data_IF_613682194850
#
_entry.id   IF_613682194850
#
_cell.length_a   1.000
_cell.length_b   1.000
_cell.length_c   1.000
_cell.angle_alpha   90.00
_cell.angle_beta   90.00
_cell.angle_gamma   90.00
#
_symmetry.space_group_name_H-M   'P 1'
#
loop_
_entity.id
_entity.type
_entity.pdbx_description
1 polymer ?
#
# COMPACT_ATOMS: atom_id res chain seq x y z
N UNK A 1 -38.88 -52.48 -21.21
CA UNK A 1 -37.91 -51.64 -20.47
C UNK A 1 -38.25 -49.94 -21.03
N UNK A 2 -37.94 -49.32 -19.98
CA UNK A 2 -38.52 -47.61 -20.13
C UNK A 2 -37.26 -47.50 -18.91
N UNK A 3 -36.79 -46.23 -20.05
CA UNK A 3 -35.36 -45.93 -19.59
C UNK A 3 -35.74 -44.30 -18.83
N UNK A 4 -35.54 -44.01 -17.77
CA UNK A 4 -36.08 -42.75 -16.89
C UNK A 4 -34.79 -42.33 -16.78
N UNK A 5 -35.26 -40.88 -18.13
CA UNK A 5 -33.91 -39.97 -17.48
C UNK A 5 -33.49 -39.18 -16.62
N UNK A 6 -33.05 -38.81 -15.61
CA UNK A 6 -32.91 -38.00 -14.41
C UNK A 6 -31.68 -37.40 -15.31
N UNK A 7 -32.61 -35.62 -15.54
CA UNK A 7 -31.77 -34.96 -15.87
C UNK A 7 -31.36 -33.97 -14.26
N UNK A 8 -30.23 -34.17 -13.98
CA UNK A 8 -29.83 -33.59 -13.04
C UNK A 8 -29.31 -31.73 -13.37
N UNK A 9 -29.96 -30.96 -12.44
CA UNK A 9 -29.75 -30.16 -12.51
C UNK A 9 -28.43 -29.06 -12.25
N UNK A 10 -27.42 -28.81 -12.59
CA UNK A 10 -26.13 -28.03 -11.83
C UNK A 10 -26.72 -26.97 -11.72
N UNK A 11 -26.52 -26.29 -10.28
CA UNK A 11 -26.78 -25.10 -10.12
C UNK A 11 -25.45 -24.28 -10.14
N UNK A 12 -25.14 -23.67 -10.92
CA UNK A 12 -23.75 -22.27 -11.13
C UNK A 12 -23.89 -21.57 -9.78
N UNK A 13 -23.70 -21.98 -8.79
CA UNK A 13 -23.77 -20.71 -7.57
C UNK A 13 -22.22 -19.76 -7.96
N UNK A 14 -22.51 -18.37 -8.28
CA UNK A 14 -21.97 -17.64 -8.31
C UNK A 14 -21.54 -17.01 -7.35
N UNK A 15 -19.71 -17.32 -6.60
CA UNK A 15 -19.01 -16.69 -5.72
C UNK A 15 -18.35 -15.66 -6.26
N UNK A 16 -19.33 -14.24 -5.89
CA UNK A 16 -19.10 -12.85 -5.90
C UNK A 16 -18.20 -12.63 -4.77
N UNK A 17 -16.50 -12.62 -5.75
CA UNK A 17 -15.48 -12.04 -4.64
C UNK A 17 -15.78 -10.44 -4.28
N UNK A 18 -16.16 -10.70 -2.75
CA UNK A 18 -16.23 -9.58 -2.02
C UNK A 18 -15.18 -8.81 -2.62
N UNK A 19 -14.67 -7.55 -2.79
CA UNK A 19 -13.57 -6.74 -3.47
C UNK A 19 -13.14 -6.19 -2.12
N UNK A 20 -11.07 -6.58 -1.82
CA UNK A 20 -10.88 -6.06 -0.37
C UNK A 20 -11.44 -4.94 -0.06
N UNK A 21 -11.58 -4.64 1.27
CA UNK A 21 -11.32 -3.22 1.67
C UNK A 21 -10.15 -2.31 1.55
N UNK A 22 -10.29 -1.14 1.02
CA UNK A 22 -9.01 -0.47 1.05
C UNK A 22 -8.39 -0.20 2.26
N UNK A 23 -6.81 -0.59 2.64
CA UNK A 23 -5.88 -0.29 4.14
C UNK A 23 -6.13 0.60 4.66
N UNK A 24 -6.42 1.24 5.76
CA UNK A 24 -6.30 2.19 6.54
C UNK A 24 -4.58 2.66 6.94
N UNK A 25 -4.49 3.60 5.95
CA UNK A 25 -2.76 3.92 6.00
C UNK A 25 -2.70 5.04 6.93
N UNK A 26 -1.91 4.94 7.56
CA UNK A 26 -0.55 6.25 8.34
C UNK A 26 -0.73 7.55 7.70
N UNK A 27 -1.03 8.51 8.26
CA UNK A 27 -1.26 9.72 7.68
C UNK A 27 -0.17 11.07 8.73
N UNK A 28 0.22 11.92 8.53
CA UNK A 28 0.62 12.96 9.66
C UNK A 28 0.08 14.03 8.94
N UNK A 29 -0.14 15.40 10.02
CA UNK A 29 -0.16 16.94 10.61
C UNK A 29 1.03 17.19 9.50
N UNK A 30 0.58 18.86 8.58
CA UNK A 30 1.68 19.20 8.07
C UNK A 30 2.58 20.30 9.00
N UNK A 31 1.65 20.82 10.27
CA UNK A 31 2.00 21.49 10.67
C UNK A 31 3.09 21.14 11.59
N UNK A 32 4.35 22.09 11.91
CA UNK A 32 5.00 22.18 12.81
C UNK A 32 5.22 21.71 14.14
N UNK A 33 5.84 20.56 14.33
CA UNK A 33 5.69 19.78 15.64
C UNK A 33 4.51 18.78 16.04
N UNK A 34 3.99 19.17 15.36
CA UNK A 34 2.57 18.10 15.06
C UNK A 34 2.87 17.25 14.02
N UNK A 35 3.67 16.77 13.03
CA UNK A 35 3.69 16.53 12.07
C UNK A 35 4.13 14.27 12.16
N UNK A 36 4.23 14.50 13.79
CA UNK A 36 4.88 13.06 14.07
C UNK A 36 5.55 12.06 13.03
N UNK A 37 6.34 12.96 12.02
CA UNK A 37 7.41 11.52 11.24
C UNK A 37 8.42 11.41 11.67
N UNK A 38 9.21 10.05 11.51
CA UNK A 38 10.61 9.96 12.55
C UNK A 38 11.39 10.90 11.30
N UNK A 39 12.68 11.15 12.06
CA UNK A 39 13.15 12.04 11.52
C UNK A 39 14.04 12.02 10.00
N UNK A 40 13.59 10.11 9.63
CA UNK A 40 14.07 9.73 8.57
C UNK A 40 13.42 9.56 7.49
N UNK A 41 11.89 10.34 7.84
CA UNK A 41 10.81 10.28 7.21
C UNK A 41 10.19 11.94 6.41
N UNK A 42 9.38 12.50 5.89
CA UNK A 42 8.90 13.84 5.90
C UNK A 42 7.62 13.74 5.26
N UNK A 43 6.74 14.43 5.36
CA UNK A 43 5.80 14.71 5.25
C UNK A 43 5.08 15.45 4.37
N UNK A 44 4.76 14.65 3.70
CA UNK A 44 4.53 14.95 1.86
C UNK A 44 2.93 15.18 1.85
N UNK A 45 2.65 15.98 0.53
CA UNK A 45 0.96 16.09 0.10
C UNK A 45 0.97 14.83 -0.97
N UNK A 46 -0.07 14.28 -0.90
CA UNK A 46 -0.48 12.74 -1.66
C UNK A 46 -1.44 13.52 -2.80
N UNK A 47 -1.56 14.76 -2.50
CA UNK A 47 -2.85 15.34 -3.11
C UNK A 47 -4.11 15.58 -2.50
N UNK A 48 -4.38 14.39 -1.79
CA UNK A 48 -5.56 14.34 -0.90
C UNK A 48 -5.73 14.24 0.32
N UNK A 49 -4.34 13.84 0.94
CA UNK A 49 -3.92 13.54 2.13
C UNK A 49 -2.48 13.65 2.56
N UNK A 50 -1.87 14.32 3.76
CA UNK A 50 -0.55 14.04 4.46
C UNK A 50 -0.12 13.00 4.71
N UNK A 51 1.03 12.26 4.31
CA UNK A 51 1.76 11.31 4.59
C UNK A 51 3.42 11.29 4.99
N UNK A 52 3.54 10.99 5.72
CA UNK A 52 5.01 10.35 6.11
C UNK A 52 5.72 9.90 5.19
N UNK A 53 6.95 10.25 3.95
CA UNK A 53 7.65 9.63 3.28
C UNK A 53 9.01 9.58 3.22
N UNK A 54 8.98 7.88 3.44
CA UNK A 54 10.53 8.04 3.52
C UNK A 54 11.42 8.14 2.17
N UNK A 55 12.59 8.38 2.75
CA UNK A 55 13.47 8.90 1.65
C UNK A 55 13.84 7.75 0.45
N UNK A 56 13.85 8.51 -0.64
CA UNK A 56 14.10 7.48 -2.24
C UNK A 56 14.91 6.56 -1.91
N UNK A 57 14.59 5.41 -2.32
CA UNK A 57 15.19 4.12 -2.25
C UNK A 57 15.67 3.55 -0.64
N UNK A 58 14.60 3.98 0.33
CA UNK A 58 14.18 3.12 1.45
C UNK A 58 12.79 3.00 1.65
N UNK A 59 12.64 1.92 2.74
CA UNK A 59 11.67 1.38 3.05
C UNK A 59 11.27 1.11 4.92
N UNK A 60 10.42 0.89 5.37
CA UNK A 60 10.54 1.21 6.88
C UNK A 60 10.81 -0.26 7.74
N UNK A 61 10.60 -1.38 6.58
CA UNK A 61 11.10 -2.80 7.42
C UNK A 61 11.07 -4.24 6.02
N UNK A 62 11.67 -5.26 6.16
CA UNK A 62 11.94 -6.33 5.26
C UNK A 62 10.36 -6.88 4.82
N UNK A 63 9.36 -6.92 5.62
CA UNK A 63 8.24 -7.51 5.71
C UNK A 63 7.35 -6.66 4.33
N UNK A 64 7.73 -6.98 3.15
CA UNK A 64 7.54 -6.39 1.91
C UNK A 64 5.63 -5.83 2.09
N UNK A 65 5.25 -6.58 2.69
CA UNK A 65 3.54 -6.59 2.63
C UNK A 65 3.00 -5.91 3.85
N UNK A 66 3.75 -5.85 5.09
CA UNK A 66 3.28 -4.94 6.08
C UNK A 66 2.78 -3.43 6.03
N UNK A 67 1.40 -3.79 6.19
CA UNK A 67 0.73 -2.29 5.65
C UNK A 67 0.66 -1.19 7.14
N UNK A 68 0.99 -2.19 8.10
CA UNK A 68 1.23 -1.44 9.23
C UNK A 68 2.21 -0.71 9.86
N UNK A 69 3.21 -0.83 8.98
CA UNK A 69 4.26 -0.34 8.57
C UNK A 69 4.97 0.41 7.45
N UNK A 70 4.55 0.00 6.24
CA UNK A 70 4.96 1.05 5.12
C UNK A 70 3.64 0.48 4.23
N UNK A 71 4.09 1.27 2.94
CA UNK A 71 2.88 1.01 2.03
C UNK A 71 3.43 1.99 0.77
N UNK A 72 3.26 1.68 -0.72
CA UNK A 72 3.32 2.68 -2.14
C UNK A 72 1.84 3.14 -1.93
N UNK A 73 1.70 4.07 -2.84
CA UNK A 73 0.55 5.01 -3.03
C UNK A 73 0.46 5.08 -4.58
N UNK A 74 -0.86 4.80 -5.44
CA UNK A 74 -0.46 5.39 -6.82
C UNK A 74 -0.79 6.71 -6.95
N UNK A 75 0.01 7.53 -6.39
CA UNK A 75 0.13 9.00 -6.58
C UNK A 75 1.15 9.79 -7.61
N UNK A 76 1.00 10.70 -8.85
CA UNK A 76 1.39 10.54 -9.59
C UNK A 76 2.83 11.03 -8.88
N UNK A 77 4.11 11.05 -9.68
CA UNK A 77 5.18 11.35 -9.54
C UNK A 77 5.99 11.17 -8.29
N UNK A 78 4.98 9.98 -7.45
CA UNK A 78 5.23 9.88 -6.04
C UNK A 78 5.14 8.43 -6.01
N UNK A 79 4.81 7.57 -6.79
CA UNK A 79 4.67 6.09 -6.79
C UNK A 79 5.76 5.44 -6.56
N UNK A 80 6.91 5.89 -6.66
CA UNK A 80 8.41 5.48 -5.85
C UNK A 80 8.86 5.79 -4.57
N UNK A 81 7.77 6.59 -3.91
CA UNK A 81 8.55 6.62 -2.56
C UNK A 81 7.31 5.72 -1.66
N UNK A 82 7.76 5.09 -0.72
CA UNK A 82 7.31 4.52 0.51
C UNK A 82 6.73 5.13 1.49
N UNK A 83 5.66 4.90 2.05
CA UNK A 83 5.08 5.94 2.83
C UNK A 83 5.19 4.72 4.14
N UNK A 84 4.78 5.61 5.39
CA UNK A 84 4.56 4.93 6.73
C UNK A 84 4.51 5.43 7.85
N UNK A 85 3.72 5.30 8.90
CA UNK A 85 2.62 6.03 9.61
C UNK A 85 3.61 6.59 10.96
N UNK A 86 2.77 7.53 11.21
CA UNK A 86 3.94 8.15 12.17
C UNK A 86 4.85 7.43 13.24
N UNK A 87 5.96 7.89 13.64
CA UNK A 87 6.97 7.55 14.09
C UNK A 87 7.63 6.19 14.00
N UNK A 88 7.14 6.23 12.54
CA UNK A 88 7.70 4.77 11.73
C UNK A 88 9.14 5.02 11.70
N UNK A 89 10.27 4.39 11.59
CA UNK A 89 11.69 4.43 10.97
C UNK A 89 11.42 4.00 9.53
N UNK A 90 11.98 4.69 9.17
CA UNK A 90 12.16 4.35 7.54
C UNK A 90 14.38 4.21 7.39
N UNK A 91 14.79 3.17 7.55
CA UNK A 91 16.32 3.31 7.33
C UNK A 91 16.44 1.92 6.10
N UNK A 92 15.39 1.32 6.08
CA UNK A 92 15.47 -0.23 5.49
C UNK A 92 16.33 0.19 3.87
N UNK A 93 17.17 -0.44 3.37
CA UNK A 93 16.99 -0.46 1.37
C UNK A 93 16.22 -0.97 1.33
N UNK A 94 15.59 -0.69 -0.20
CA UNK A 94 15.02 -1.16 -0.99
C UNK A 94 15.59 -2.11 -1.72
N UNK A 95 15.16 -3.08 -2.62
CA UNK A 95 16.13 -4.77 -3.10
C UNK A 95 16.84 -3.83 -4.19
N UNK A 96 15.94 -2.85 -5.12
CA UNK A 96 16.90 -1.70 -5.63
C UNK A 96 16.89 -0.55 -4.98
N UNK A 97 17.66 0.43 -4.37
CA UNK A 97 17.76 1.62 -4.06
C UNK A 97 18.05 2.26 -4.75
N UNK A 98 18.58 2.21 -6.25
CA UNK A 98 19.54 3.06 -7.13
C UNK A 98 18.12 2.73 -8.15
N UNK A 99 17.41 2.22 -8.21
CA UNK A 99 16.13 2.15 -9.62
C UNK A 99 15.91 3.72 -9.50
N UNK A 100 14.95 4.16 -10.80
CA UNK A 100 14.55 5.36 -11.43
C UNK A 100 12.99 4.76 -11.44
N UNK A 101 12.62 6.32 -11.46
CA UNK A 101 10.96 6.45 -11.19
C UNK A 101 10.13 5.06 -10.36
N UNK A 102 9.46 4.53 -11.32
CA UNK A 102 8.75 3.76 -10.59
C UNK A 102 9.22 2.29 -10.23
N UNK A 103 10.39 1.95 -10.88
CA UNK A 103 11.24 0.52 -10.21
C UNK A 103 11.84 0.97 -8.97
N UNK A 104 11.98 2.06 -8.61
CA UNK A 104 12.49 2.07 -7.18
C UNK A 104 11.73 1.90 -5.55
N UNK A 105 12.18 0.58 -5.47
CA UNK A 105 11.45 -0.01 -4.19
C UNK A 105 9.90 -0.64 -4.57
N UNK A 106 10.31 -1.26 -6.16
CA UNK A 106 9.20 -1.93 -6.67
C UNK A 106 8.65 -3.36 -5.90
N UNK A 107 9.31 -3.49 -5.03
CA UNK A 107 8.99 -4.92 -4.12
C UNK A 107 7.86 -4.29 -3.61
N UNK A 108 7.98 -3.40 -2.74
CA UNK A 108 5.99 -2.96 -1.54
C UNK A 108 5.27 -2.53 -2.90
N UNK A 109 4.25 -3.52 -2.35
CA UNK A 109 2.76 -3.26 -3.24
C UNK A 109 2.41 -1.95 -2.95
N UNK A 110 1.91 -1.55 -4.47
CA UNK A 110 1.12 -0.35 -4.56
C UNK A 110 -0.43 -0.36 -4.23
N UNK A 111 -0.81 0.01 -3.39
CA UNK A 111 -2.37 0.67 -3.34
C UNK A 111 -3.22 1.70 -4.12
N UNK A 112 -3.75 1.30 -4.42
CA UNK A 112 -5.14 2.56 -5.22
C UNK A 112 -5.37 3.93 -4.11
N UNK A 113 -5.06 3.41 -3.03
CA UNK A 113 -6.02 4.60 -1.72
C UNK A 113 -5.70 3.77 -0.56
N UNK A 114 -6.09 4.65 0.04
CA UNK A 114 -6.43 4.66 1.99
C UNK A 114 -8.00 4.19 1.80
N UNK A 115 -8.59 3.63 3.19
CA UNK A 115 -9.66 3.90 3.44
C UNK A 115 -9.73 4.97 4.40
N UNK A 116 -10.94 5.52 4.28
CA UNK A 116 -11.19 6.81 5.39
C UNK A 116 -11.39 6.11 6.52
#
# INVERSE_FOLDING_TARGET
MKAISVISSLLLASMVAAKPKPPTCGTCNPLSGENYCDITTSCINTGTRFHCACRAGYKACADNNDITQQFRLDTPNFQFLVFTPEYTECNTLCDDPYGAGPDLCAEVPIYQGCAV
#
